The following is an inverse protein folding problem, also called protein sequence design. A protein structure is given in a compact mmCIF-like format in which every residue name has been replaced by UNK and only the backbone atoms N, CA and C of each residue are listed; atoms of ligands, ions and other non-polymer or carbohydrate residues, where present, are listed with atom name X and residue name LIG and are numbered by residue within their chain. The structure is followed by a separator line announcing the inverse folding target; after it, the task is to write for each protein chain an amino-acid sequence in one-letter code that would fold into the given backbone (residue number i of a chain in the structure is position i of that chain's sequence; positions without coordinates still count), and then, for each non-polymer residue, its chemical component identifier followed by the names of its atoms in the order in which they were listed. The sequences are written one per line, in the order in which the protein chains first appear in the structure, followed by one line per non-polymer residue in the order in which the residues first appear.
data_IF_168103773733
#
_entry.id   IF_168103773733
#
_cell.length_a   1.000
_cell.length_b   1.000
_cell.length_c   1.000
_cell.angle_alpha   90.00
_cell.angle_beta   90.00
_cell.angle_gamma   90.00
#
_symmetry.space_group_name_H-M   'P 1'
#
loop_
_entity.id
_entity.type
_entity.pdbx_description
1 polymer ?
#
# COMPACT_ATOMS: atom_id res chain seq x y z
N UNK A 1 -11.50 13.66 4.32
CA UNK A 1 -10.62 14.08 5.10
C UNK A 1 -9.50 14.80 4.51
N UNK A 2 -8.67 15.51 3.54
CA UNK A 2 -7.69 16.24 3.37
C UNK A 2 -8.13 17.42 3.57
N UNK A 3 -9.61 17.70 3.59
CA UNK A 3 -9.96 19.09 4.04
C UNK A 3 -10.05 19.41 5.54
N UNK A 4 -10.49 18.36 6.41
CA UNK A 4 -9.83 18.76 7.68
C UNK A 4 -8.79 18.55 7.80
N UNK A 5 -8.03 17.96 7.29
CA UNK A 5 -6.44 18.28 7.28
C UNK A 5 -5.38 19.29 7.16
N UNK A 6 -5.86 20.10 6.19
CA UNK A 6 -5.23 21.17 6.14
C UNK A 6 -5.86 22.59 7.24
N UNK A 7 -7.38 22.42 7.08
CA UNK A 7 -7.86 23.45 8.34
C UNK A 7 -7.20 23.08 9.83
N UNK A 8 -6.94 21.81 9.83
CA UNK A 8 -5.89 21.71 11.16
C UNK A 8 -4.48 21.69 11.40
N UNK A 9 -4.12 21.94 10.29
CA UNK A 9 -2.86 22.30 10.05
C UNK A 9 -2.42 24.34 10.28
N UNK A 10 -3.72 25.20 9.95
CA UNK A 10 -3.37 26.40 10.07
C UNK A 10 -3.89 27.10 11.26
N UNK A 11 -4.77 26.73 11.94
CA UNK A 11 -5.38 27.28 13.34
C UNK A 11 -5.10 26.04 14.68
N UNK A 12 -4.43 26.06 15.37
CA UNK A 12 -4.01 25.87 16.88
C UNK A 12 -5.10 25.70 17.75
N UNK A 13 -6.55 26.26 17.26
CA UNK A 13 -7.76 25.73 18.02
C UNK A 13 -8.49 24.50 17.98
N UNK A 14 -8.90 23.72 19.13
CA UNK A 14 -9.50 22.83 19.60
C UNK A 14 -10.47 22.18 18.45
N UNK A 15 -10.74 21.45 17.52
CA UNK A 15 -12.10 21.14 16.73
C UNK A 15 -12.68 19.85 17.55
N UNK A 16 -13.95 19.54 17.22
CA UNK A 16 -14.61 18.27 17.31
C UNK A 16 -14.59 17.62 16.35
N UNK A 17 -13.74 16.46 16.08
CA UNK A 17 -13.76 15.79 14.91
C UNK A 17 -14.75 14.08 15.35
N UNK A 18 -15.56 13.66 14.38
CA UNK A 18 -16.18 12.80 14.28
C UNK A 18 -15.44 11.41 12.87
N UNK A 19 -14.93 10.72 13.39
CA UNK A 19 -14.23 9.69 12.53
C UNK A 19 -14.94 8.37 13.01
N UNK A 20 -15.35 7.88 11.61
CA UNK A 20 -16.38 6.52 11.57
C UNK A 20 -15.27 5.54 11.89
N UNK A 21 -15.65 4.46 12.20
CA UNK A 21 -15.31 3.00 12.50
C UNK A 21 -15.31 2.01 10.99
N UNK A 22 -14.12 1.99 10.79
CA UNK A 22 -14.02 1.17 9.63
C UNK A 22 -12.42 0.31 9.52
N UNK A 23 -12.69 -0.87 8.18
CA UNK A 23 -11.70 -1.65 7.82
C UNK A 23 -11.75 -1.63 6.59
N UNK A 24 -10.81 -0.96 6.15
CA UNK A 24 -10.29 -1.65 4.51
C UNK A 24 -9.11 -2.28 4.24
N UNK A 25 -9.74 -3.07 3.19
CA UNK A 25 -8.60 -4.10 2.90
C UNK A 25 -8.29 -4.25 1.17
N UNK A 26 -7.22 -3.91 1.07
CA UNK A 26 -7.16 -3.36 -0.50
C UNK A 26 -5.93 -5.07 -0.93
N UNK A 27 -5.96 -5.76 -2.05
CA UNK A 27 -5.49 -6.76 -2.50
C UNK A 27 -5.58 -6.48 -4.62
N UNK A 28 -4.80 -5.11 -4.42
CA UNK A 28 -4.92 -4.83 -5.88
C UNK A 28 -4.01 -5.85 -6.49
N UNK A 29 -4.53 -5.88 -8.06
CA UNK A 29 -3.09 -6.61 -9.04
C UNK A 29 -1.82 -6.22 -9.68
N UNK A 30 -0.81 -6.14 -8.65
CA UNK A 30 0.25 -5.30 -8.66
C UNK A 30 0.95 -5.71 -9.80
N UNK A 31 0.93 -7.13 -9.99
CA UNK A 31 2.08 -7.95 -11.17
C UNK A 31 1.59 -7.10 -12.54
N UNK A 32 -0.10 -6.61 -12.69
CA UNK A 32 -0.63 -5.74 -13.59
C UNK A 32 -0.05 -4.14 -13.74
N UNK A 33 -0.12 -3.61 -12.50
CA UNK A 33 -0.16 -2.39 -12.25
C UNK A 33 1.55 -1.86 -12.47
N UNK A 34 2.48 -3.13 -12.01
CA UNK A 34 4.20 -2.69 -12.45
C UNK A 34 4.20 -3.03 -13.54
N UNK A 35 3.41 -3.61 -14.44
CA UNK A 35 3.66 -3.43 -16.01
C UNK A 35 2.94 -2.36 -16.32
N UNK A 36 2.13 -1.84 -16.11
CA UNK A 36 1.87 -0.49 -16.96
C UNK A 36 2.32 0.67 -15.99
N UNK A 37 3.23 0.39 -15.49
CA UNK A 37 4.27 1.57 -14.53
C UNK A 37 5.55 1.33 -15.26
N UNK A 38 5.70 0.40 -16.57
CA UNK A 38 7.10 0.00 -17.09
C UNK A 38 7.97 -1.17 -16.28
N UNK A 39 7.68 -1.37 -15.07
CA UNK A 39 8.14 -2.88 -14.72
C UNK A 39 8.09 -3.96 -15.40
N UNK A 40 8.25 -4.53 -16.59
CA UNK A 40 7.68 -5.34 -17.38
C UNK A 40 8.80 -6.65 -17.36
N UNK A 41 10.24 -6.51 -17.63
CA UNK A 41 11.52 -7.00 -17.66
C UNK A 41 11.47 -8.16 -16.50
N UNK A 42 10.99 -7.77 -15.41
CA UNK A 42 10.98 -8.45 -14.02
C UNK A 42 9.78 -9.91 -14.32
N UNK A 43 9.21 -9.95 -14.90
CA UNK A 43 8.12 -10.91 -15.44
C UNK A 43 8.11 -11.69 -16.65
N UNK A 44 9.32 -11.63 -17.36
CA UNK A 44 9.83 -12.29 -18.54
C UNK A 44 11.24 -12.67 -18.08
N UNK A 45 11.06 -13.94 -18.81
CA UNK A 45 12.79 -14.48 -19.02
C UNK A 45 14.08 -14.14 -19.14
N UNK A 46 14.11 -12.93 -19.56
CA UNK A 46 15.29 -11.98 -19.86
C UNK A 46 15.41 -11.36 -18.65
N UNK A 47 15.14 -11.49 -17.91
CA UNK A 47 15.77 -10.57 -16.63
C UNK A 47 16.29 -10.64 -15.27
N UNK A 48 17.07 -9.97 -14.94
CA UNK A 48 18.64 -9.96 -14.49
C UNK A 48 18.31 -10.30 -13.08
N UNK A 49 18.22 -11.60 -12.22
CA UNK A 49 18.11 -12.00 -11.21
C UNK A 49 19.09 -12.44 -10.70
N UNK A 50 20.59 -12.35 -11.19
CA UNK A 50 21.77 -13.34 -10.80
C UNK A 50 22.30 -12.75 -9.10
N UNK A 51 21.90 -11.12 -8.56
CA UNK A 51 22.03 -11.23 -7.45
C UNK A 51 21.26 -12.44 -6.19
N UNK A 52 20.01 -12.87 -6.61
CA UNK A 52 18.77 -13.77 -6.04
C UNK A 52 19.43 -15.43 -6.36
N UNK A 53 19.54 -15.70 -7.31
CA UNK A 53 20.13 -16.76 -8.25
C UNK A 53 20.46 -17.01 -9.02
N UNK A 54 21.86 -17.89 -8.95
CA UNK A 54 22.62 -18.08 -10.01
C UNK A 54 22.17 -18.84 -11.11
N UNK A 55 20.52 -19.20 -11.30
CA UNK A 55 20.29 -19.87 -12.33
C UNK A 55 20.26 -18.95 -13.17
N UNK A 56 20.09 -19.37 -14.44
CA UNK A 56 19.77 -18.86 -16.07
C UNK A 56 18.19 -19.01 -16.01
N UNK A 57 17.54 -18.29 -16.64
CA UNK A 57 16.04 -18.18 -16.79
C UNK A 57 15.36 -18.10 -15.83
N UNK A 58 15.68 -17.39 -14.49
CA UNK A 58 15.27 -16.97 -13.35
C UNK A 58 13.65 -15.49 -13.86
N UNK A 59 12.74 -15.90 -13.11
CA UNK A 59 11.46 -14.16 -13.70
C UNK A 59 10.64 -14.63 -12.24
N UNK A 60 10.01 -13.94 -11.84
CA UNK A 60 8.73 -13.31 -11.03
C UNK A 60 7.35 -14.04 -11.61
N UNK A 61 7.46 -14.65 -11.21
CA UNK A 61 5.90 -15.22 -11.83
C UNK A 61 4.77 -14.23 -11.50
N UNK A 62 4.55 -13.65 -10.27
CA UNK A 62 3.31 -13.13 -9.56
C UNK A 62 3.86 -12.93 -8.36
N UNK A 63 2.67 -11.50 -7.95
CA UNK A 63 2.93 -10.42 -6.81
C UNK A 63 1.68 -10.20 -6.33
N UNK A 64 1.49 -10.78 -4.88
CA UNK A 64 0.46 -10.57 -4.47
C UNK A 64 0.91 -9.73 -2.67
N UNK A 65 -0.22 -8.57 -3.19
CA UNK A 65 0.05 -7.40 -2.18
C UNK A 65 -1.33 -6.96 -1.65
N UNK A 66 -1.01 -7.30 -0.18
CA UNK A 66 -2.12 -7.23 0.47
C UNK A 66 -2.18 -5.92 2.03
N UNK A 67 -3.27 -5.10 2.07
CA UNK A 67 -3.07 -3.81 2.62
C UNK A 67 -4.31 -4.08 3.38
N UNK A 68 -4.48 -4.06 5.02
CA UNK A 68 -5.67 -3.56 5.92
C UNK A 68 -5.28 -2.48 6.90
N UNK A 69 -6.44 -1.62 6.76
CA UNK A 69 -6.21 -0.57 7.45
C UNK A 69 -7.46 -0.22 8.72
N UNK A 70 -7.45 -0.61 9.45
CA UNK A 70 -8.78 -0.67 10.70
C UNK A 70 -8.73 0.68 11.67
N UNK A 71 -9.92 1.40 11.69
CA UNK A 71 -9.94 2.26 11.91
C UNK A 71 -10.68 2.15 13.24
N UNK A 72 -10.56 1.97 15.11
CA UNK A 72 -11.16 1.76 15.84
C UNK A 72 -10.96 2.40 16.94
N UNK A 73 -12.57 2.71 17.63
CA UNK A 73 -11.69 3.42 18.86
C UNK A 73 -11.29 2.68 19.71
N UNK A 74 -9.97 2.70 20.19
CA UNK A 74 -9.22 2.12 21.31
C UNK A 74 -9.68 3.07 22.72
N UNK A 75 -10.48 2.73 23.37
CA UNK A 75 -10.70 3.08 24.84
C UNK A 75 -9.19 2.47 25.47
N UNK A 76 -8.28 3.36 25.68
CA UNK A 76 -7.18 2.65 26.44
C UNK A 76 -7.76 3.58 28.15
N UNK A 77 -7.91 2.32 28.61
CA UNK A 77 -8.64 2.22 30.21
C UNK A 77 -9.62 3.33 30.79
N UNK A 78 -10.04 2.50 31.60
CA UNK A 78 -10.40 3.42 33.10
C UNK A 78 -9.65 4.35 33.65
#
# INVERSE_FOLDING_TARGET
MKKLVEIAKEETESMNVTIPKFTITSDPPVKDMLQQLGIVQLFESGCDLRGVCETEHLFVDDVIHKAVVEVCFELAWF
#
